data_IF_513495923108
#
_entry.id   IF_513495923108
#
_cell.length_a   1.000
_cell.length_b   1.000
_cell.length_c   1.000
_cell.angle_alpha   90.00
_cell.angle_beta   90.00
_cell.angle_gamma   90.00
#
_symmetry.space_group_name_H-M   'P 1'
#
loop_
_entity.id
_entity.type
_entity.pdbx_description
1 polymer ?
#
# COMPACT_ATOMS: atom_id res chain seq x y z
N UNK A 1 -9.98 -15.21 -10.15
CA UNK A 1 -8.86 -14.80 -9.86
C UNK A 1 -7.95 -13.65 -11.45
N UNK A 2 -8.30 -12.63 -10.96
CA UNK A 2 -7.73 -11.21 -11.83
C UNK A 2 -6.81 -10.59 -11.57
N UNK A 3 -5.88 -10.36 -12.03
CA UNK A 3 -4.09 -9.23 -11.67
C UNK A 3 -4.47 -8.28 -12.56
N UNK A 4 -4.06 -6.59 -11.76
CA UNK A 4 -4.02 -5.70 -12.64
C UNK A 4 -2.91 -5.09 -12.13
N UNK A 5 -2.31 -4.79 -13.06
CA UNK A 5 -0.93 -4.14 -12.82
C UNK A 5 -1.07 -2.12 -12.77
N UNK A 6 -0.89 -2.10 -11.87
CA UNK A 6 -1.19 -0.48 -11.36
C UNK A 6 0.24 0.95 -11.86
N UNK A 7 1.35 -0.80 -11.01
CA UNK A 7 2.44 0.21 -11.63
C UNK A 7 3.52 -0.71 -11.56
N UNK A 8 5.06 -0.74 -12.46
CA UNK A 8 5.61 -1.71 -12.23
C UNK A 8 7.04 -0.96 -12.51
N UNK A 9 7.18 0.42 -12.34
CA UNK A 9 8.17 0.88 -12.40
C UNK A 9 9.34 0.89 -10.99
N UNK A 10 10.76 0.54 -11.15
CA UNK A 10 11.64 0.77 -10.37
C UNK A 10 11.85 1.80 -9.70
N UNK A 11 12.62 2.21 -8.74
CA UNK A 11 13.70 2.94 -8.04
C UNK A 11 12.59 4.35 -7.57
N UNK A 12 12.02 4.72 -8.89
CA UNK A 12 11.72 6.30 -8.87
C UNK A 12 10.77 6.72 -9.89
N UNK A 13 9.11 7.22 -9.55
CA UNK A 13 8.51 7.69 -10.66
C UNK A 13 8.78 8.09 -11.68
N UNK A 14 8.33 8.29 -12.61
CA UNK A 14 8.68 8.92 -14.17
C UNK A 14 7.57 9.04 -14.95
N UNK A 15 8.07 10.53 -15.72
CA UNK A 15 6.76 11.23 -16.63
C UNK A 15 7.59 11.01 -17.72
N UNK A 16 6.28 11.64 -18.85
CA UNK A 16 7.08 12.03 -20.29
C UNK A 16 6.46 10.63 -21.67
N UNK A 17 6.39 11.33 -22.91
CA UNK A 17 6.39 10.32 -23.58
C UNK A 17 6.96 9.34 -23.72
N UNK A 18 7.97 9.25 -23.57
CA UNK A 18 9.00 7.69 -23.58
C UNK A 18 8.58 6.76 -23.08
N UNK A 19 7.67 6.89 -21.88
CA UNK A 19 6.64 6.33 -20.58
C UNK A 19 5.16 5.79 -21.24
N UNK A 20 4.58 6.28 -21.95
CA UNK A 20 3.42 5.70 -22.14
C UNK A 20 3.30 4.59 -22.51
N UNK A 21 3.83 3.77 -22.99
CA UNK A 21 3.93 2.29 -23.76
C UNK A 21 3.48 1.60 -21.80
N UNK A 22 4.00 1.48 -21.06
CA UNK A 22 4.15 1.20 -19.52
C UNK A 22 3.72 1.75 -18.70
N UNK A 23 3.62 3.07 -18.80
CA UNK A 23 3.50 3.90 -17.72
C UNK A 23 4.62 4.00 -16.58
N UNK A 24 5.00 5.29 -15.81
CA UNK A 24 5.57 5.62 -15.31
C UNK A 24 5.86 5.35 -13.63
N UNK A 25 4.67 4.94 -12.87
CA UNK A 25 4.05 4.52 -11.85
C UNK A 25 5.12 3.64 -10.60
N UNK A 26 5.48 3.78 -9.83
CA UNK A 26 6.36 2.58 -9.30
C UNK A 26 5.11 1.15 -8.88
N UNK A 27 6.06 0.25 -8.25
CA UNK A 27 5.34 -1.08 -7.87
C UNK A 27 4.15 -0.85 -7.19
N UNK A 28 2.96 -1.25 -7.55
CA UNK A 28 1.76 -1.51 -7.25
C UNK A 28 0.95 -2.44 -7.89
N UNK A 29 0.41 -3.59 -7.62
CA UNK A 29 -0.79 -4.58 -7.87
C UNK A 29 -1.87 -5.12 -7.14
N UNK A 30 -2.45 -5.31 -8.28
CA UNK A 30 -3.96 -5.60 -7.42
C UNK A 30 -4.04 -7.01 -7.92
N UNK A 31 -4.90 -7.94 -7.07
CA UNK A 31 -4.94 -9.29 -6.91
C UNK A 31 -6.77 -9.44 -6.66
N UNK A 32 -7.63 -9.71 -7.18
CA UNK A 32 -8.76 -9.81 -6.95
C UNK A 32 -9.14 -11.61 -6.93
N UNK A 33 -9.68 -11.87 -6.00
CA UNK A 33 -10.10 -13.40 -5.73
C UNK A 33 -10.87 -13.97 -6.59
N UNK A 34 -11.64 -15.40 -6.91
CA UNK A 34 -12.66 -15.46 -6.74
C UNK A 34 -14.38 -15.14 -6.18
N UNK A 35 -14.01 -14.93 -4.67
CA UNK A 35 -14.68 -14.43 -4.06
C UNK A 35 -14.65 -12.67 -3.92
N UNK A 36 -14.33 -12.10 -4.76
CA UNK A 36 -13.92 -10.41 -4.42
C UNK A 36 -13.09 -10.02 -3.12
N UNK A 37 -12.03 -10.98 -2.89
CA UNK A 37 -11.35 -10.40 -1.95
C UNK A 37 -10.29 -9.41 -2.49
N UNK A 38 -10.02 -8.21 -1.83
CA UNK A 38 -8.92 -7.07 -2.56
C UNK A 38 -7.53 -7.69 -1.91
N UNK A 39 -6.39 -7.97 -2.61
CA UNK A 39 -5.14 -7.78 -2.26
C UNK A 39 -4.23 -7.01 -3.21
N UNK A 40 -3.71 -5.71 -2.12
CA UNK A 40 -2.43 -5.03 -2.45
C UNK A 40 -1.19 -5.56 -2.37
N UNK A 41 -0.62 -5.60 -3.77
CA UNK A 41 0.92 -5.93 -3.76
C UNK A 41 1.56 -4.95 -3.92
N UNK A 42 2.30 -4.73 -2.38
CA UNK A 42 3.45 -3.25 -2.51
C UNK A 42 2.16 -1.89 -2.56
N UNK A 43 2.87 -0.78 -2.46
CA UNK A 43 2.34 0.14 -2.25
C UNK A 43 3.15 1.74 -3.37
N UNK A 44 3.58 1.40 -4.11
CA UNK A 44 4.53 2.06 -4.88
C UNK A 44 2.98 3.59 -5.36
N UNK A 45 3.65 4.09 -6.49
CA UNK A 45 2.55 5.64 -6.57
C UNK A 45 1.48 4.89 -7.73
N UNK A 46 1.75 3.57 -7.71
CA UNK A 46 0.60 3.12 -8.77
C UNK A 46 -0.57 2.93 -7.93
N UNK A 47 -0.75 3.05 -6.52
CA UNK A 47 -1.75 2.54 -5.73
C UNK A 47 -2.46 3.63 -5.68
N UNK A 48 -1.78 5.05 -6.11
CA UNK A 48 -2.91 6.08 -6.28
C UNK A 48 -4.19 5.69 -6.96
N UNK A 49 -4.05 5.29 -8.40
CA UNK A 49 -4.97 5.53 -9.38
C UNK A 49 -5.77 4.01 -8.52
N UNK A 50 -5.13 3.17 -8.55
CA UNK A 50 -6.14 1.90 -7.49
C UNK A 50 -6.66 2.42 -6.54
N UNK A 51 -6.59 3.13 -5.65
CA UNK A 51 -7.58 3.39 -4.71
C UNK A 51 -8.41 4.78 -5.22
N UNK A 52 -8.45 4.98 -6.21
CA UNK A 52 -9.43 5.65 -6.74
C UNK A 52 -10.42 4.76 -7.28
N UNK A 53 -9.96 3.61 -8.03
CA UNK A 53 -10.85 2.50 -8.27
C UNK A 53 -11.64 2.12 -7.60
N UNK A 54 -11.12 1.90 -5.91
CA UNK A 54 -11.73 1.28 -5.29
C UNK A 54 -12.69 1.99 -4.26
N UNK A 55 -11.96 3.13 -3.89
CA UNK A 55 -13.40 4.32 -3.65
C UNK A 55 -14.77 4.74 -4.85
N UNK A 56 -14.19 4.59 -5.71
CA UNK A 56 -15.37 4.60 -7.05
C UNK A 56 -16.99 3.25 -6.89
N UNK A 57 -15.86 2.20 -6.72
CA UNK A 57 -16.47 1.02 -6.22
C UNK A 57 -16.75 0.37 -4.80
N UNK A 58 -16.77 1.67 -3.92
CA UNK A 58 -16.96 1.65 -2.50
C UNK A 58 -16.30 0.09 -2.18
N UNK A 59 -15.33 -0.34 -2.02
CA UNK A 59 -14.47 -1.61 -1.44
C UNK A 59 -13.97 -0.65 -0.19
N UNK A 60 -14.54 -1.02 0.96
CA UNK A 60 -13.58 -0.90 2.06
C UNK A 60 -12.63 -1.64 2.69
N UNK A 61 -12.30 -3.57 2.11
CA UNK A 61 -11.58 -3.99 2.83
C UNK A 61 -10.26 -3.93 1.76
N UNK A 62 -9.56 -4.14 2.50
CA UNK A 62 -7.77 -4.59 1.74
C UNK A 62 -7.10 -5.07 2.18
N UNK A 63 -6.01 -6.34 1.71
CA UNK A 63 -5.06 -6.93 2.31
C UNK A 63 -4.19 -6.68 1.49
N UNK A 64 -2.64 -5.95 2.44
CA UNK A 64 -1.59 -5.69 2.18
C UNK A 64 -0.72 -6.63 1.97
N UNK A 65 0.28 -7.05 0.82
CA UNK A 65 1.29 -7.71 0.79
C UNK A 65 2.45 -6.96 0.56
N UNK A 66 3.71 -6.71 1.97
CA UNK A 66 4.55 -5.82 0.94
C UNK A 66 5.69 -6.79 0.80
N UNK A 67 6.33 -7.02 -0.26
CA UNK A 67 7.33 -7.57 -1.05
C UNK A 67 8.83 -6.97 -0.04
N UNK A 68 8.76 -6.34 0.01
CA UNK A 68 9.85 -5.71 1.08
C UNK A 68 10.14 -4.04 1.21
N UNK A 69 10.38 -3.12 1.68
CA UNK A 69 10.37 -1.57 2.39
C UNK A 69 11.76 -0.96 1.28
N UNK A 70 11.68 -1.38 0.26
CA UNK A 70 12.07 -0.19 -0.56
C UNK A 70 11.23 1.06 -0.97
N UNK A 71 11.91 1.96 -0.83
CA UNK A 71 10.84 3.17 -0.92
C UNK A 71 10.06 3.36 -2.06
N UNK A 72 10.26 3.03 -3.40
CA UNK A 72 9.45 3.25 -4.27
C UNK A 72 8.34 1.51 -4.75
N UNK A 73 8.21 0.99 -3.23
CA UNK A 73 7.60 0.35 -2.85
C UNK A 73 6.21 0.71 -1.56
N UNK A 74 6.67 1.94 -1.11
CA UNK A 74 6.28 2.10 0.01
C UNK A 74 5.64 3.85 -0.22
N UNK A 75 6.32 4.03 -1.40
CA UNK A 75 6.02 5.72 -0.95
C UNK A 75 4.61 6.13 -1.48
N UNK A 76 3.67 5.35 -2.21
CA UNK A 76 2.45 5.68 -2.79
C UNK A 76 1.35 5.30 -1.11
N UNK A 77 1.54 4.56 -0.64
CA UNK A 77 0.69 4.40 0.56
C UNK A 77 -0.19 5.20 1.19
N UNK A 78 0.72 6.76 1.40
CA UNK A 78 -0.37 7.89 2.24
C UNK A 78 -1.21 8.03 1.34
N UNK A 79 -1.16 8.32 -0.39
CA UNK A 79 -2.07 8.38 -1.14
C UNK A 79 -2.84 7.86 -1.60
N UNK A 80 -3.38 6.38 -1.06
CA UNK A 80 -3.99 5.38 -0.85
C UNK A 80 -5.22 6.18 -0.67
N UNK A 81 -6.03 6.44 -1.26
CA UNK A 81 -7.05 7.08 -1.22
C UNK A 81 -8.19 6.47 0.33
N UNK A 82 -8.27 4.76 -0.24
CA UNK A 82 -9.19 4.29 1.23
C UNK A 82 -8.88 4.62 2.48
N UNK A 83 -7.56 5.23 2.48
CA UNK A 83 -7.16 5.14 4.07
C UNK A 83 -7.95 5.70 4.80
N UNK A 84 -8.58 7.21 3.97
CA UNK A 84 -8.76 8.07 5.06
C UNK A 84 -10.54 8.18 5.01
N UNK A 85 -10.77 6.96 4.87
CA UNK A 85 -12.46 6.61 4.43
C UNK A 85 -12.61 5.83 5.90
N UNK A 86 -13.20 6.67 6.89
CA UNK A 86 -13.95 5.59 8.53
C UNK A 86 -14.67 4.08 7.94
N UNK A 87 -14.51 3.89 6.92
CA UNK A 87 -15.37 2.23 6.66
C UNK A 87 -14.39 1.52 6.37
N UNK A 88 -12.90 1.86 5.89
CA UNK A 88 -12.28 0.79 5.45
C UNK A 88 -11.45 0.20 6.99
N UNK A 89 -11.02 -0.99 6.34
CA UNK A 89 -10.22 -1.73 6.91
C UNK A 89 -9.02 -2.49 6.12
N UNK A 90 -7.85 -2.49 6.79
CA UNK A 90 -6.74 -2.71 6.19
C UNK A 90 -6.37 -4.33 7.42
N UNK A 91 -5.29 -5.04 6.47
CA UNK A 91 -4.71 -6.23 6.95
C UNK A 91 -3.98 -5.78 6.34
N UNK A 92 -2.72 -5.89 7.11
CA UNK A 92 -1.07 -6.08 6.65
C UNK A 92 -0.66 -7.33 7.14
N UNK A 93 -0.59 -7.97 5.76
CA UNK A 93 0.57 -9.20 5.83
C UNK A 93 1.89 -8.94 5.63
N UNK A 94 2.93 -9.07 6.30
CA UNK A 94 4.20 -8.59 5.92
C UNK A 94 5.37 -9.19 7.34
N UNK A 95 6.63 -9.85 6.47
CA UNK A 95 7.81 -10.00 7.57
C UNK A 95 8.22 -8.79 8.02
N UNK A 96 9.18 -9.38 9.33
CA UNK A 96 9.74 -8.03 9.65
C UNK A 96 11.08 -7.78 8.11
N UNK A 97 11.08 -6.64 8.01
CA UNK A 97 12.29 -6.00 7.36
C UNK A 97 13.27 -5.33 8.15
N UNK A 98 14.17 -6.06 8.20
CA UNK A 98 15.55 -5.71 8.46
C UNK A 98 15.21 -5.45 10.13
N UNK A 99 14.46 -6.32 10.92
CA UNK A 99 14.06 -6.38 11.98
C UNK A 99 13.12 -5.29 12.31
N UNK A 100 12.45 -4.52 11.53
CA UNK A 100 11.09 -3.55 11.53
C UNK A 100 9.91 -3.94 10.81
N UNK A 101 8.66 -4.13 11.57
CA UNK A 101 7.74 -4.01 10.89
C UNK A 101 7.33 -3.02 10.05
N UNK A 102 6.32 -3.79 8.72
CA UNK A 102 6.06 -2.81 8.12
C UNK A 102 5.03 -1.39 8.51
N UNK A 103 4.35 -1.97 9.63
CA UNK A 103 3.70 -0.91 10.41
C UNK A 103 4.43 0.59 10.76
N UNK A 104 5.81 0.19 11.50
CA UNK A 104 6.65 1.21 12.44
C UNK A 104 7.78 2.01 11.29
N UNK A 105 7.44 1.20 9.92
CA UNK A 105 8.15 2.12 8.96
C UNK A 105 7.20 3.04 8.27
N UNK A 106 5.46 2.70 7.90
CA UNK A 106 4.63 3.68 7.36
C UNK A 106 4.28 4.76 8.75
N UNK A 107 4.73 3.87 9.56
CA UNK A 107 4.13 5.38 10.87
C UNK A 107 5.35 6.17 10.80
N UNK A 108 6.33 5.96 10.54
CA UNK A 108 7.93 6.99 10.10
C UNK A 108 7.20 7.84 9.00
N UNK A 109 6.95 7.25 7.95
CA UNK A 109 6.77 8.18 6.50
C UNK A 109 5.55 9.00 6.93
N UNK A 110 4.48 8.60 7.47
CA UNK A 110 3.23 9.63 7.53
C UNK A 110 2.96 10.26 8.81
N UNK A 111 4.43 10.45 9.95
CA UNK A 111 4.81 10.93 10.82
C UNK A 111 5.03 12.78 9.77
N UNK A 112 4.86 14.03 11.32
CA UNK A 112 5.51 15.00 10.86
C UNK A 112 6.63 14.92 11.24
N UNK A 113 7.75 15.60 10.30
CA UNK A 113 7.40 16.62 9.05
C UNK A 113 7.19 15.89 7.68
N UNK A 114 7.29 14.74 7.66
CA UNK A 114 7.18 14.45 6.10
C UNK A 114 6.00 14.18 5.69
N UNK A 115 4.93 14.04 6.33
CA UNK A 115 3.78 13.38 5.68
C UNK A 115 2.85 14.56 7.20
N UNK A 116 1.68 15.29 5.98
CA UNK A 116 0.39 15.82 7.05
C UNK A 116 -0.16 15.01 8.05
N UNK A 117 -0.76 14.27 7.70
CA UNK A 117 -1.62 13.49 8.18
C UNK A 117 -1.19 12.14 9.06
N UNK A 118 -0.98 11.97 10.69
CA UNK A 118 -0.61 10.84 10.84
C UNK A 118 -1.14 9.67 10.62
N UNK A 119 -0.18 8.18 10.48
CA UNK A 119 -0.75 6.96 10.34
C UNK A 119 -1.04 7.04 11.55
N UNK A 120 -2.59 6.68 11.69
CA UNK A 120 -3.42 5.91 12.68
C UNK A 120 -4.05 6.41 13.90
N UNK A 121 -4.68 7.05 13.81
CA UNK A 121 -5.69 7.52 15.13
C UNK A 121 -7.30 7.27 14.28
N UNK A 122 -7.62 7.06 13.14
CA UNK A 122 -8.14 6.52 12.39
C UNK A 122 -8.53 5.34 11.42
N UNK A 123 -7.29 4.14 11.69
CA UNK A 123 -7.32 3.57 10.32
C UNK A 123 -7.30 2.05 11.14
N UNK A 124 -8.34 1.37 10.79
CA UNK A 124 -8.11 -0.15 11.39
C UNK A 124 -7.36 -1.13 10.56
N UNK A 125 -6.32 -0.94 11.23
CA UNK A 125 -5.32 -1.78 10.78
C UNK A 125 -4.69 -3.24 11.68
N UNK A 126 -5.07 -4.12 10.76
CA UNK A 126 -4.91 -5.71 11.52
C UNK A 126 -3.76 -6.71 10.29
N UNK A 127 -2.91 -6.96 11.52
CA UNK A 127 -1.84 -7.51 11.00
C UNK A 127 -2.34 -9.02 11.61
N UNK A 128 -1.80 -9.71 9.77
CA UNK A 128 -2.51 -11.19 9.86
C UNK A 128 -0.72 -11.71 9.98
N UNK A 129 0.06 -12.57 11.10
CA UNK A 129 1.27 -12.65 10.85
C UNK A 129 1.64 -12.98 12.44
N UNK A 130 3.02 -13.87 12.71
CA UNK A 130 3.57 -13.49 13.81
C UNK A 130 3.71 -11.88 14.48
N UNK A 131 2.83 -12.07 15.62
CA UNK A 131 3.36 -10.53 16.06
C UNK A 131 4.34 -10.31 16.87
N UNK A 132 5.23 -9.05 16.78
CA UNK A 132 6.70 -8.66 17.60
C UNK A 132 6.53 -9.74 18.35
N UNK A 133 7.50 -10.08 18.69
CA UNK A 133 8.40 -11.02 19.29
C UNK A 133 7.57 -10.45 21.06
N UNK A 134 7.80 -10.96 22.00
CA UNK A 134 7.00 -10.23 23.20
C UNK A 134 8.07 -10.00 23.70
N UNK A 135 8.26 -9.02 24.46
CA UNK A 135 9.62 -7.83 24.59
C UNK A 135 10.42 -8.77 25.41
N UNK A 136 10.90 -9.34 25.44
CA UNK A 136 12.07 -9.98 26.43
C UNK A 136 12.33 -9.04 27.44
#
# INVERSE_FOLDING_TARGET
MEITCWGSRGSIPVSGKAYLKYGGDTTSLEIRTKNNDIIAVDAGTGIRRFGNKLAEENVNTVNFIFTHAHWDHLMGFPFFKPLYSKRSRFYLHGCPFHSQFVESILSTVMAPPNFPVKYNDEIEILYLGAGPPASL
#
